data_IF_428970645726
#
_entry.id   IF_428970645726
#
_cell.length_a   1.000
_cell.length_b   1.000
_cell.length_c   1.000
_cell.angle_alpha   90.00
_cell.angle_beta   90.00
_cell.angle_gamma   90.00
#
_symmetry.space_group_name_H-M   'P 1'
#
loop_
_entity.id
_entity.type
_entity.pdbx_description
1 polymer ?
#
# COMPACT_ATOMS: atom_id res chain seq x y z
N UNK A 1 -32.81 1.80 1.05
CA UNK A 1 -32.97 1.67 0.21
C UNK A 1 -33.05 2.63 -0.81
N UNK A 2 -33.45 4.02 -1.22
CA UNK A 2 -33.25 5.16 -1.76
C UNK A 2 -31.76 5.63 -1.72
N UNK A 3 -31.48 6.07 -0.56
CA UNK A 3 -29.93 6.23 -0.67
C UNK A 3 -29.09 5.04 -1.21
N UNK A 4 -29.01 4.12 -1.22
CA UNK A 4 -28.12 3.26 -1.67
C UNK A 4 -28.05 2.91 -3.17
N UNK A 5 -29.02 3.43 -3.97
CA UNK A 5 -29.39 3.42 -5.18
C UNK A 5 -29.23 4.67 -5.80
N UNK A 6 -28.85 5.67 -5.06
CA UNK A 6 -28.58 7.17 -5.35
C UNK A 6 -26.99 6.97 -5.44
N UNK A 7 -26.33 6.49 -4.25
CA UNK A 7 -25.20 6.22 -4.24
C UNK A 7 -24.44 4.85 -5.18
N UNK A 8 -25.44 4.00 -5.61
CA UNK A 8 -25.08 2.97 -6.87
C UNK A 8 -24.94 3.62 -8.14
N UNK A 9 -26.29 4.41 -8.49
CA UNK A 9 -25.98 5.62 -9.35
C UNK A 9 -24.50 6.50 -9.28
N UNK A 10 -24.36 7.41 -8.53
CA UNK A 10 -23.17 8.27 -8.14
C UNK A 10 -22.00 7.25 -8.78
N UNK A 11 -22.21 5.89 -8.61
CA UNK A 11 -20.43 5.16 -8.89
C UNK A 11 -20.71 4.80 -10.00
N UNK A 12 -21.61 4.42 -10.62
CA UNK A 12 -21.86 4.14 -11.81
C UNK A 12 -21.68 5.14 -12.84
N UNK A 13 -22.08 6.42 -12.61
CA UNK A 13 -21.97 7.36 -13.66
C UNK A 13 -20.29 7.82 -13.33
N UNK A 14 -19.63 7.80 -12.08
CA UNK A 14 -18.20 7.65 -11.71
C UNK A 14 -17.45 6.57 -12.98
N UNK A 15 -18.10 5.51 -13.34
CA UNK A 15 -16.97 5.00 -14.02
C UNK A 15 -17.48 5.58 -15.46
N UNK A 16 -17.93 6.26 -15.82
CA UNK A 16 -18.31 6.81 -17.21
C UNK A 16 -17.66 8.55 -17.04
N UNK A 17 -16.60 8.49 -16.36
CA UNK A 17 -15.70 10.15 -16.31
C UNK A 17 -15.25 9.71 -17.41
N UNK A 18 -14.65 10.56 -18.28
CA UNK A 18 -13.81 10.51 -19.80
C UNK A 18 -12.66 9.85 -19.03
N UNK A 19 -12.12 10.39 -17.80
CA UNK A 19 -10.37 9.90 -17.90
C UNK A 19 -10.59 8.46 -17.56
N UNK A 20 -11.72 7.82 -16.66
CA UNK A 20 -11.62 6.12 -16.48
C UNK A 20 -11.89 5.25 -18.22
N UNK A 21 -12.67 6.18 -19.00
CA UNK A 21 -13.06 5.88 -19.90
C UNK A 21 -11.96 5.82 -20.92
N UNK A 22 -10.82 6.67 -21.06
CA UNK A 22 -9.56 6.71 -21.82
C UNK A 22 -8.98 5.86 -21.19
N UNK A 23 -8.62 5.54 -20.14
CA UNK A 23 -7.58 4.70 -19.28
C UNK A 23 -8.57 3.58 -20.36
N UNK A 24 -9.48 2.92 -19.74
CA UNK A 24 -9.84 1.77 -20.60
C UNK A 24 -10.51 1.40 -22.01
N UNK A 25 -10.56 2.60 -22.73
CA UNK A 25 -10.30 2.35 -24.22
C UNK A 25 -8.49 2.14 -24.54
N UNK A 26 -7.46 2.65 -23.16
CA UNK A 26 -5.88 2.43 -24.14
C UNK A 26 -6.18 1.09 -23.78
N UNK A 27 -6.58 0.25 -22.53
CA UNK A 27 -6.00 -0.69 -22.21
C UNK A 27 -6.99 -1.91 -23.57
N UNK A 28 -8.06 -1.72 -23.41
CA UNK A 28 -8.50 -2.63 -24.77
C UNK A 28 -7.54 -2.50 -26.09
N UNK A 29 -7.36 -1.08 -26.54
CA UNK A 29 -6.92 -1.03 -27.43
C UNK A 29 -4.95 -1.22 -27.70
N UNK A 30 -4.64 -1.77 -26.51
CA UNK A 30 -3.03 -2.35 -25.76
C UNK A 30 -3.49 -3.97 -26.11
N UNK A 31 -4.45 -4.56 -25.67
CA UNK A 31 -4.69 -6.18 -25.62
C UNK A 31 -5.14 -6.63 -26.62
N UNK A 32 -5.70 -5.47 -27.55
CA UNK A 32 -5.90 -5.79 -28.96
C UNK A 32 -4.26 -6.57 -30.22
N UNK A 33 -3.45 -5.25 -29.31
CA UNK A 33 -2.19 -5.19 -30.27
C UNK A 33 -1.87 -6.62 -29.50
N UNK A 34 -1.62 -7.16 -28.33
CA UNK A 34 -1.43 -8.21 -27.47
C UNK A 34 -1.77 -9.36 -28.10
N UNK A 35 -3.10 -9.34 -28.36
CA UNK A 35 -3.75 -10.79 -29.09
C UNK A 35 -4.05 -10.98 -30.51
N UNK A 36 -3.13 -9.91 -31.56
CA UNK A 36 -2.41 -9.80 -32.66
C UNK A 36 -1.46 -10.42 -32.54
N UNK A 37 -0.54 -10.31 -31.57
CA UNK A 37 1.03 -10.46 -31.55
C UNK A 37 1.35 -12.03 -31.16
N UNK A 38 0.08 -12.47 -30.52
CA UNK A 38 0.07 -14.07 -29.57
C UNK A 38 -0.70 -15.13 -31.34
N UNK A 39 -1.37 -13.89 -31.37
CA UNK A 39 -2.34 -15.01 -32.80
C UNK A 39 -1.31 -15.06 -34.29
N UNK A 40 -0.70 -14.02 -34.10
CA UNK A 40 0.73 -14.01 -35.45
C UNK A 40 1.97 -15.63 -34.64
N UNK A 41 1.77 -16.06 -33.80
CA UNK A 41 3.13 -16.59 -32.44
C UNK A 41 2.60 -17.63 -32.60
N UNK A 42 1.13 -18.17 -33.31
CA UNK A 42 0.43 -19.39 -33.03
C UNK A 42 0.38 -19.85 -31.44
N UNK A 43 0.24 -18.39 -30.58
CA UNK A 43 0.25 -18.54 -29.01
C UNK A 43 -1.70 -18.45 -28.55
N UNK A 44 -2.59 -17.72 -29.83
CA UNK A 44 -3.45 -17.53 -29.26
C UNK A 44 -4.71 -17.54 -31.03
N UNK A 45 -5.98 -18.15 -30.43
CA UNK A 45 -6.70 -18.55 -31.68
C UNK A 45 -8.10 -18.10 -31.34
N UNK A 46 -9.06 -18.26 -32.23
CA UNK A 46 -10.38 -17.38 -32.45
C UNK A 46 -11.38 -18.36 -30.88
N UNK A 47 -11.19 -19.15 -30.85
CA UNK A 47 -11.80 -19.76 -29.82
C UNK A 47 -11.14 -19.37 -28.29
N UNK A 48 -10.14 -18.82 -28.40
CA UNK A 48 -9.99 -18.18 -27.08
C UNK A 48 -10.36 -16.87 -26.56
N UNK A 49 -11.45 -16.18 -27.54
CA UNK A 49 -11.96 -15.15 -27.29
C UNK A 49 -12.66 -15.17 -25.85
N UNK A 50 -13.52 -16.15 -25.23
CA UNK A 50 -14.14 -16.28 -24.10
C UNK A 50 -13.66 -15.73 -23.32
N UNK A 51 -12.04 -16.51 -23.16
CA UNK A 51 -10.80 -16.50 -21.98
C UNK A 51 -10.85 -15.17 -22.31
N UNK A 52 -10.07 -14.32 -23.28
CA UNK A 52 -9.72 -13.04 -23.26
C UNK A 52 -10.30 -12.14 -22.93
N UNK A 53 -11.72 -11.96 -22.83
CA UNK A 53 -12.87 -10.84 -22.54
C UNK A 53 -13.08 -11.03 -21.36
N UNK A 54 -13.43 -12.24 -20.82
CA UNK A 54 -13.06 -12.84 -19.10
C UNK A 54 -11.91 -12.47 -18.69
N UNK A 55 -10.66 -12.32 -18.62
CA UNK A 55 -9.48 -12.37 -18.24
C UNK A 55 -9.21 -10.66 -18.06
N UNK A 56 -10.09 -10.17 -19.17
CA UNK A 56 -9.58 -8.74 -19.37
C UNK A 56 -10.51 -8.03 -17.84
N UNK A 57 -11.79 -8.43 -17.70
CA UNK A 57 -13.00 -7.92 -17.11
C UNK A 57 -12.60 -8.21 -15.93
N UNK A 58 -12.06 -9.78 -15.89
CA UNK A 58 -11.66 -10.17 -14.14
C UNK A 58 -10.04 -9.35 -13.76
N UNK A 59 -9.19 -9.86 -14.07
CA UNK A 59 -7.75 -9.35 -13.92
C UNK A 59 -7.44 -8.06 -14.82
N UNK A 60 -7.54 -7.89 -15.87
CA UNK A 60 -7.11 -6.24 -16.40
C UNK A 60 -7.83 -5.52 -15.89
N UNK A 61 -8.90 -5.56 -15.65
CA UNK A 61 -9.68 -4.71 -15.07
C UNK A 61 -9.56 -3.98 -13.36
N UNK A 62 -9.70 -5.11 -12.57
CA UNK A 62 -9.25 -5.10 -11.67
C UNK A 62 -7.81 -4.85 -10.95
N UNK A 63 -6.95 -4.92 -11.57
CA UNK A 63 -5.25 -4.84 -11.85
C UNK A 63 -5.10 -2.97 -11.53
N UNK A 64 -5.88 -2.11 -12.37
CA UNK A 64 -6.10 -0.96 -12.47
C UNK A 64 -6.42 0.02 -11.36
N UNK A 65 -7.61 -0.48 -10.47
CA UNK A 65 -7.52 -0.63 -9.19
C UNK A 65 -6.72 -0.52 -7.79
N UNK A 66 -5.66 -1.46 -8.78
CA UNK A 66 -4.54 -1.97 -7.51
C UNK A 66 -3.74 -1.15 -7.82
N UNK A 67 -3.26 -0.22 -8.97
CA UNK A 67 -2.18 0.37 -9.32
C UNK A 67 -1.74 1.61 -7.98
N UNK A 68 -2.48 2.06 -7.16
CA UNK A 68 -1.92 2.75 -5.75
C UNK A 68 -1.27 1.90 -4.69
N UNK A 69 -1.47 0.91 -4.65
CA UNK A 69 -1.36 0.11 -3.50
C UNK A 69 0.20 -0.95 -4.20
N UNK A 70 0.00 -0.64 -5.69
CA UNK A 70 1.72 -1.62 -6.19
C UNK A 70 2.24 -0.20 -5.56
N UNK A 71 2.04 0.80 -5.78
CA UNK A 71 2.87 2.20 -5.63
C UNK A 71 4.05 2.20 -4.39
N UNK A 72 3.28 2.00 -3.51
CA UNK A 72 3.63 2.16 -1.81
C UNK A 72 4.46 0.86 -1.75
N UNK A 73 4.25 -0.07 -2.27
CA UNK A 73 5.20 -1.37 -2.27
C UNK A 73 5.98 -2.17 -3.09
N UNK A 74 7.84 -1.68 -3.42
CA UNK A 74 8.44 -1.93 -4.18
C UNK A 74 8.20 -3.15 -4.38
N UNK A 75 8.27 -4.27 -3.78
CA UNK A 75 8.02 -5.51 -3.26
C UNK A 75 6.87 -6.06 -3.86
N UNK A 76 5.40 -5.52 -3.59
CA UNK A 76 4.39 -5.73 -4.40
C UNK A 76 4.31 -5.93 -6.09
N UNK A 77 5.12 -5.49 -6.46
CA UNK A 77 5.30 -5.88 -8.44
C UNK A 77 5.56 -7.03 -8.08
N UNK A 78 6.74 -7.36 -7.61
CA UNK A 78 7.49 -8.96 -7.95
C UNK A 78 6.62 -9.69 -7.04
N UNK A 79 6.12 -9.69 -5.91
CA UNK A 79 5.27 -11.00 -5.42
C UNK A 79 3.80 -10.88 -5.61
N UNK A 80 3.26 -9.79 -5.44
CA UNK A 80 1.86 -9.82 -5.51
C UNK A 80 1.02 -9.85 -6.79
N UNK A 81 1.60 -9.11 -7.93
CA UNK A 81 1.58 -9.10 -9.23
C UNK A 81 1.41 -10.87 -9.66
N UNK A 82 3.08 -11.21 -9.61
CA UNK A 82 3.29 -12.77 -10.34
C UNK A 82 2.22 -13.71 -9.20
N UNK A 83 2.14 -13.32 -8.04
CA UNK A 83 1.14 -14.46 -7.25
C UNK A 83 0.17 -14.06 -7.36
N UNK A 84 -0.75 -13.17 -7.26
CA UNK A 84 -2.13 -13.29 -7.59
C UNK A 84 -2.55 -13.83 -8.76
N UNK A 85 -1.94 -13.23 -9.81
CA UNK A 85 -2.21 -13.50 -11.13
C UNK A 85 -1.61 -14.86 -11.32
N UNK A 86 -1.04 -15.92 -10.75
CA UNK A 86 -0.60 -17.21 -10.63
C UNK A 86 -2.20 -17.60 -10.07
N UNK A 87 -2.24 -16.99 -8.59
CA UNK A 87 -3.55 -17.95 -8.15
C UNK A 87 -5.48 -17.67 -9.04
N UNK A 88 -5.16 -16.41 -9.31
CA UNK A 88 -6.40 -15.89 -10.26
C UNK A 88 -6.21 -16.74 -11.78
N UNK A 89 -5.21 -17.17 -12.89
CA UNK A 89 -5.14 -17.83 -13.39
C UNK A 89 -5.24 -19.60 -13.24
N UNK A 90 -4.28 -19.86 -11.96
CA UNK A 90 -4.91 -21.43 -11.43
C UNK A 90 -6.61 -21.36 -11.59
N UNK A 91 -7.19 -20.07 -10.69
CA UNK A 91 -8.94 -20.57 -10.23
C UNK A 91 -9.28 -20.21 -11.79
N UNK A 92 -8.84 -19.45 -12.91
CA UNK A 92 -9.20 -19.30 -14.24
C UNK A 92 -9.12 -21.10 -15.15
N UNK A 93 -8.09 -21.15 -14.98
CA UNK A 93 -7.42 -22.58 -15.74
C UNK A 93 -8.72 -24.10 -15.08
N UNK A 94 -8.75 -23.78 -13.83
CA UNK A 94 -10.19 -24.81 -13.15
C UNK A 94 -11.19 -24.30 -13.90
N UNK A 95 -12.19 -23.32 -13.60
CA UNK A 95 -13.10 -22.81 -14.24
C UNK A 95 -13.24 -23.01 -15.99
N UNK A 96 -11.79 -23.14 -16.99
CA UNK A 96 -11.65 -22.78 -18.13
C UNK A 96 -11.63 -23.81 -19.00
N UNK A 97 -10.94 -25.17 -18.14
CA UNK A 97 -10.29 -26.60 -18.27
C UNK A 97 -11.80 -27.36 -19.13
N UNK A 98 -12.41 -27.66 -17.89
CA UNK A 98 -13.50 -27.67 -17.69
C UNK A 98 -14.84 -27.07 -17.88
N UNK A 99 -15.45 -26.40 -18.64
CA UNK A 99 -17.05 -26.14 -18.98
C UNK A 99 -17.82 -26.94 -18.31
N UNK A 100 -18.31 -26.86 -16.94
CA UNK A 100 -19.17 -27.68 -16.55
C UNK A 100 -20.46 -27.98 -17.07
N UNK A 101 -21.44 -28.94 -16.99
CA UNK A 101 -22.18 -29.00 -17.93
C UNK A 101 -23.28 -27.82 -17.82
N UNK A 102 -24.32 -26.97 -18.72
CA UNK A 102 -24.76 -26.03 -18.17
C UNK A 102 -26.20 -25.99 -17.49
N UNK A 103 -26.53 -27.27 -16.81
CA UNK A 103 -26.60 -27.22 -15.42
C UNK A 103 -26.14 -27.08 -14.14
N UNK A 104 -25.06 -27.45 -14.12
CA UNK A 104 -24.12 -27.24 -13.24
C UNK A 104 -23.42 -25.80 -13.31
N UNK A 105 -23.43 -25.49 -14.29
CA UNK A 105 -23.15 -23.69 -14.13
C UNK A 105 -23.97 -22.69 -13.61
N UNK A 106 -24.95 -23.55 -14.42
CA UNK A 106 -26.71 -22.17 -13.52
C UNK A 106 -26.83 -22.63 -12.02
N UNK A 107 -26.49 -23.52 -11.43
CA UNK A 107 -26.62 -23.05 -10.34
C UNK A 107 -25.27 -23.00 -9.59
N UNK A 108 -23.95 -23.08 -9.91
CA UNK A 108 -23.01 -22.96 -9.29
C UNK A 108 -22.66 -21.80 -9.45
N UNK A 109 -23.05 -20.82 -10.33
CA UNK A 109 -22.66 -19.15 -10.45
C UNK A 109 -23.32 -18.53 -9.17
N UNK A 110 -24.94 -18.81 -9.03
CA UNK A 110 -25.63 -18.46 -7.74
C UNK A 110 -25.37 -18.27 -6.42
N UNK A 111 -24.78 -20.05 -6.02
CA UNK A 111 -24.71 -20.53 -4.89
C UNK A 111 -23.02 -19.63 -4.83
N UNK A 112 -22.43 -19.57 -5.47
CA UNK A 112 -20.86 -18.83 -5.29
C UNK A 112 -20.92 -17.23 -5.35
N UNK A 113 -21.87 -16.81 -5.77
CA UNK A 113 -22.17 -15.60 -5.39
C UNK A 113 -22.91 -15.52 -4.00
N UNK A 114 -23.70 -16.35 -3.59
CA UNK A 114 -24.25 -15.75 -2.53
C UNK A 114 -23.00 -16.34 -1.62
N UNK A 115 -22.27 -17.06 -1.56
CA UNK A 115 -21.29 -17.34 -0.60
C UNK A 115 -20.10 -16.38 -0.61
N UNK A 116 -19.83 -15.87 -1.80
CA UNK A 116 -19.36 -14.68 -1.89
C UNK A 116 -19.84 -13.19 -1.38
N UNK A 117 -20.93 -12.74 -1.64
CA UNK A 117 -21.77 -12.00 -0.75
C UNK A 117 -21.70 -11.93 0.66
N UNK A 118 -22.40 -13.13 1.16
CA UNK A 118 -21.89 -13.43 2.56
C UNK A 118 -20.03 -13.17 3.32
N UNK A 119 -19.55 -13.87 2.54
CA UNK A 119 -18.31 -13.41 2.72
C UNK A 119 -18.01 -12.09 3.03
N UNK A 120 -18.25 -10.99 2.07
CA UNK A 120 -18.32 -9.98 2.21
C UNK A 120 -18.79 -8.91 3.41
N UNK A 121 -20.16 -9.49 3.72
CA UNK A 121 -20.98 -9.11 4.96
C UNK A 121 -20.31 -9.24 6.30
N UNK A 122 -20.30 -10.98 5.72
CA UNK A 122 -19.57 -10.98 7.29
C UNK A 122 -17.89 -10.47 7.96
N UNK A 123 -17.32 -10.02 6.74
CA UNK A 123 -16.04 -9.55 6.74
C UNK A 123 -15.79 -7.73 7.47
N UNK A 124 -17.28 -7.35 7.26
CA UNK A 124 -16.78 -6.19 8.20
C UNK A 124 -17.14 -5.74 9.63
N UNK A 125 -17.48 -7.33 10.07
CA UNK A 125 -17.62 -7.12 11.92
C UNK A 125 -17.53 -8.37 12.21
N UNK A 126 -16.63 -8.46 13.22
CA UNK A 126 -16.11 -9.43 14.31
C UNK A 126 -16.67 -10.02 14.99
N UNK A 127 -18.18 -9.60 15.12
CA UNK A 127 -18.96 -10.19 15.93
C UNK A 127 -19.37 -11.76 14.44
N UNK A 128 -19.04 -11.97 13.39
CA UNK A 128 -19.36 -13.25 13.01
C UNK A 128 -17.51 -13.85 11.68
N UNK A 129 -16.96 -13.40 12.38
CA UNK A 129 -15.56 -14.12 12.66
C UNK A 129 -15.57 -15.71 12.58
N UNK A 130 -16.53 -16.17 13.14
CA UNK A 130 -16.51 -17.63 13.03
C UNK A 130 -17.58 -18.53 11.77
N UNK A 131 -18.28 -17.27 11.35
CA UNK A 131 -18.87 -17.50 9.96
C UNK A 131 -17.83 -16.96 9.16
N UNK A 132 -17.13 -16.08 8.83
CA UNK A 132 -16.24 -15.56 7.81
C UNK A 132 -15.32 -17.14 7.96
N UNK A 133 -14.47 -17.81 8.92
CA UNK A 133 -13.64 -18.66 8.40
C UNK A 133 -14.38 -19.88 8.05
N UNK A 134 -15.43 -20.29 8.37
CA UNK A 134 -16.38 -20.97 7.78
C UNK A 134 -16.55 -21.27 6.40
N UNK A 135 -16.83 -19.74 6.26
CA UNK A 135 -17.09 -19.15 4.39
C UNK A 135 -16.09 -19.92 3.80
N UNK A 136 -15.26 -19.52 4.07
CA UNK A 136 -12.90 -19.27 3.83
C UNK A 136 -12.98 -20.94 3.75
N UNK A 137 -13.31 -21.66 4.64
CA UNK A 137 -13.02 -23.04 4.70
C UNK A 137 -13.61 -23.59 3.50
N UNK A 138 -15.23 -23.28 3.57
CA UNK A 138 -15.80 -23.63 2.18
C UNK A 138 -15.01 -23.58 1.10
N UNK A 139 -14.91 -21.97 0.58
CA UNK A 139 -14.18 -22.02 -0.39
C UNK A 139 -12.95 -22.49 -0.79
N UNK A 140 -11.97 -22.43 0.41
CA UNK A 140 -10.60 -23.49 -0.36
C UNK A 140 -11.22 -25.21 -0.43
N UNK A 141 -12.00 -25.72 0.42
CA UNK A 141 -12.44 -26.93 0.41
C UNK A 141 -12.90 -27.07 -1.58
N UNK A 142 -13.98 -26.39 -1.73
CA UNK A 142 -14.56 -26.03 -2.82
C UNK A 142 -13.13 -26.15 -3.84
N UNK A 143 -12.44 -25.26 -3.71
CA UNK A 143 -11.02 -24.66 -4.48
C UNK A 143 -10.29 -25.82 -4.75
N UNK A 144 -10.13 -26.98 -3.46
CA UNK A 144 -9.66 -28.07 -3.30
C UNK A 144 -10.25 -28.83 -3.93
N UNK A 145 -11.27 -29.65 -3.89
CA UNK A 145 -12.12 -30.64 -4.47
C UNK A 145 -11.85 -30.16 -6.32
N UNK A 146 -11.99 -29.04 -6.68
CA UNK A 146 -11.47 -28.15 -8.16
C UNK A 146 -10.53 -28.70 -8.54
N UNK A 147 -9.32 -28.61 -7.54
CA UNK A 147 -7.96 -28.93 -8.56
C UNK A 147 -7.95 -30.06 -8.43
N UNK A 148 -7.87 -31.49 -7.12
CA UNK A 148 -7.80 -32.51 -7.28
C UNK A 148 -8.75 -33.36 -8.81
N UNK A 149 -10.37 -32.94 -9.34
CA UNK A 149 -11.09 -33.20 -10.04
C UNK A 149 -10.28 -32.94 -11.41
N UNK A 150 -9.44 -31.77 -11.43
CA UNK A 150 -8.66 -31.30 -12.45
C UNK A 150 -7.26 -31.99 -12.93
N UNK A 151 -6.87 -32.16 -11.56
CA UNK A 151 -5.24 -33.33 -11.58
C UNK A 151 -5.68 -34.84 -11.69
N UNK A 152 -7.33 -35.46 -11.17
CA UNK A 152 -7.51 -36.32 -11.98
C UNK A 152 -8.05 -36.76 -12.99
N UNK A 153 -8.99 -35.74 -13.95
CA UNK A 153 -8.99 -35.42 -15.44
C UNK A 153 -7.70 -35.42 -16.38
N UNK A 154 -6.91 -34.71 -15.70
CA UNK A 154 -5.63 -34.58 -16.54
C UNK A 154 -4.86 -36.10 -16.47
N UNK A 155 -4.76 -36.74 -15.49
CA UNK A 155 -4.01 -38.08 -15.56
C UNK A 155 -5.03 -39.06 -16.22
N UNK A 156 -6.30 -39.27 -15.99
CA UNK A 156 -7.20 -40.11 -16.65
C UNK A 156 -7.59 -39.66 -18.21
N UNK A 157 -7.49 -38.53 -18.81
CA UNK A 157 -7.89 -38.34 -19.81
C UNK A 157 -7.04 -37.12 -20.77
N UNK A 158 -6.11 -37.56 -20.85
CA UNK A 158 -5.24 -36.85 -21.58
C UNK A 158 -5.09 -36.55 -23.20
N UNK A 159 -6.00 -37.05 -23.46
CA UNK A 159 -6.15 -37.12 -24.72
C UNK A 159 -6.73 -35.82 -25.28
N UNK A 160 -8.18 -35.56 -24.25
CA UNK A 160 -8.53 -34.54 -24.36
C UNK A 160 -7.52 -33.31 -23.70
N UNK A 161 -6.62 -33.12 -22.64
CA UNK A 161 -5.78 -32.60 -22.62
C UNK A 161 -4.61 -32.00 -23.55
N UNK A 162 -4.31 -32.94 -24.40
CA UNK A 162 -3.78 -33.06 -25.61
C UNK A 162 -4.37 -32.56 -27.08
N UNK A 163 -5.59 -32.05 -26.72
CA UNK A 163 -6.16 -31.35 -27.74
C UNK A 163 -5.91 -29.68 -27.55
N UNK A 164 -5.89 -28.92 -28.75
CA UNK A 164 -5.26 -28.03 -29.41
C UNK A 164 -5.70 -27.09 -28.17
N UNK A 165 -7.16 -27.09 -28.03
CA UNK A 165 -8.01 -25.91 -27.51
C UNK A 165 -7.49 -25.93 -26.07
N UNK A 166 -7.81 -27.08 -25.39
CA UNK A 166 -7.22 -27.17 -23.99
C UNK A 166 -5.68 -26.71 -23.23
N UNK A 167 -4.86 -26.95 -24.51
CA UNK A 167 -3.38 -26.63 -24.14
C UNK A 167 -3.43 -24.86 -24.32
N UNK A 168 -4.14 -24.06 -25.32
CA UNK A 168 -4.50 -22.66 -24.76
C UNK A 168 -5.21 -22.25 -23.58
N UNK A 169 -6.55 -22.98 -23.31
CA UNK A 169 -7.41 -22.74 -22.25
C UNK A 169 -6.37 -22.53 -20.93
N UNK A 170 -5.04 -23.34 -20.86
CA UNK A 170 -4.56 -23.72 -19.53
C UNK A 170 -3.24 -22.24 -20.19
N UNK A 171 -2.50 -22.14 -21.18
CA UNK A 171 -1.92 -21.41 -21.56
C UNK A 171 -1.95 -20.26 -21.24
N UNK A 172 -3.27 -19.23 -22.16
CA UNK A 172 -3.70 -17.70 -22.26
C UNK A 172 -3.77 -17.12 -20.90
N UNK A 173 -4.47 -17.31 -19.92
CA UNK A 173 -4.43 -16.46 -18.70
C UNK A 173 -3.22 -16.01 -18.27
N UNK A 174 -2.23 -16.49 -17.74
CA UNK A 174 -0.98 -16.82 -17.44
C UNK A 174 0.18 -15.52 -18.45
N UNK A 175 0.01 -16.65 -20.17
CA UNK A 175 0.54 -15.45 -21.12
C UNK A 175 -0.50 -14.27 -20.98
N UNK A 176 -1.61 -13.82 -21.09
CA UNK A 176 -1.95 -12.26 -20.95
C UNK A 176 -1.67 -11.99 -20.27
N UNK A 177 -1.42 -12.21 -18.52
CA UNK A 177 -0.99 -11.82 -17.37
C UNK A 177 0.69 -11.05 -17.80
N UNK A 178 1.57 -12.10 -18.37
CA UNK A 178 2.67 -11.29 -18.80
C UNK A 178 2.99 -10.51 -19.24
N UNK A 179 2.16 -10.80 -20.83
CA UNK A 179 1.88 -9.26 -21.52
C UNK A 179 1.34 -8.35 -21.06
N UNK A 180 0.45 -8.16 -19.74
CA UNK A 180 0.06 -7.16 -19.71
C UNK A 180 0.50 -6.47 -18.50
N UNK A 181 1.59 -6.58 -17.79
CA UNK A 181 2.37 -6.45 -16.85
C UNK A 181 3.35 -4.61 -17.34
N UNK A 182 3.58 -4.84 -18.91
CA UNK A 182 4.16 -3.74 -19.49
C UNK A 182 3.42 -2.47 -19.42
N UNK A 183 2.04 -2.98 -19.55
CA UNK A 183 0.94 -2.42 -19.74
C UNK A 183 0.91 -1.20 -18.38
N UNK A 184 0.70 -2.55 -17.37
CA UNK A 184 0.45 -1.64 -15.66
C UNK A 184 1.62 -0.85 -15.16
N UNK A 185 2.66 -1.17 -15.77
CA UNK A 185 3.92 -0.60 -15.39
C UNK A 185 4.32 0.83 -16.30
N UNK A 186 3.69 0.82 -17.48
CA UNK A 186 2.99 2.53 -17.97
C UNK A 186 2.68 3.07 -17.44
N UNK A 187 1.09 2.54 -17.06
CA UNK A 187 -0.15 3.08 -16.32
C UNK A 187 0.43 3.61 -14.75
N UNK A 188 1.61 2.78 -14.29
CA UNK A 188 1.89 3.39 -13.13
C UNK A 188 2.76 5.00 -12.92
N UNK A 189 3.35 4.00 -14.20
CA UNK A 189 4.43 5.48 -14.51
C UNK A 189 3.68 6.93 -14.81
N UNK A 190 2.74 6.68 -15.69
CA UNK A 190 1.23 7.74 -16.39
C UNK A 190 0.54 8.41 -14.98
N UNK A 191 0.11 7.54 -14.35
CA UNK A 191 -0.36 8.15 -12.83
C UNK A 191 -0.10 8.57 -12.19
N UNK A 192 1.30 8.26 -11.82
CA UNK A 192 1.81 9.14 -10.97
C UNK A 192 3.03 10.82 -11.90
N UNK A 193 2.98 10.24 -12.86
CA UNK A 193 3.33 11.67 -13.55
C UNK A 193 1.96 12.82 -13.42
N UNK A 194 0.51 11.86 -13.92
CA UNK A 194 -0.42 13.25 -14.11
C UNK A 194 -0.76 13.04 -12.37
N UNK A 195 -0.33 13.06 -11.19
CA UNK A 195 -0.59 13.12 -9.11
C UNK A 195 0.40 14.25 -9.59
N UNK A 196 1.54 14.63 -10.24
CA UNK A 196 2.85 15.63 -9.88
C UNK A 196 2.55 16.55 -10.66
N UNK A 197 1.72 16.52 -12.29
CA UNK A 197 1.23 17.53 -12.87
C UNK A 197 -0.02 18.01 -11.87
N UNK A 198 -0.94 17.43 -11.71
CA UNK A 198 -2.07 18.57 -11.02
C UNK A 198 -1.29 19.14 -9.77
N UNK A 199 -0.49 18.60 -8.95
CA UNK A 199 0.51 19.42 -8.00
C UNK A 199 1.23 20.69 -7.90
N UNK A 200 1.74 20.64 -9.52
CA UNK A 200 2.55 21.19 -9.96
C UNK A 200 1.52 22.73 -10.61
N UNK A 201 0.22 21.88 -10.93
CA UNK A 201 -0.40 22.89 -11.73
C UNK A 201 -0.92 23.97 -10.49
N UNK A 202 -1.24 23.95 -9.01
CA UNK A 202 -1.36 24.44 -7.70
C UNK A 202 0.13 24.78 -7.49
N UNK A 203 1.02 24.78 -6.99
CA UNK A 203 1.76 25.12 -6.81
C UNK A 203 2.85 25.93 -7.67
N UNK A 204 2.82 26.45 -9.09
CA UNK A 204 3.42 27.01 -9.80
C UNK A 204 2.73 27.92 -10.83
N UNK A 205 2.59 29.15 -10.34
CA UNK A 205 1.71 29.80 -11.07
C UNK A 205 1.88 29.84 -13.36
N UNK A 206 3.17 30.14 -12.95
CA UNK A 206 4.06 30.55 -14.50
C UNK A 206 3.64 29.34 -15.39
N UNK A 207 3.13 29.27 -16.42
CA UNK A 207 2.93 28.21 -17.73
C UNK A 207 4.47 27.94 -17.79
N UNK A 208 5.16 28.45 -17.88
CA UNK A 208 6.76 28.45 -18.87
C UNK A 208 7.29 27.22 -17.73
N UNK A 209 7.62 27.79 -16.26
CA UNK A 209 8.20 27.73 -15.08
C UNK A 209 7.61 25.79 -15.03
N UNK A 210 6.25 25.68 -15.21
CA UNK A 210 5.54 24.46 -15.05
C UNK A 210 5.68 23.28 -15.86
N UNK A 211 6.07 24.08 -17.42
CA UNK A 211 6.31 23.26 -18.59
C UNK A 211 7.89 22.72 -18.23
N UNK A 212 8.95 23.60 -17.68
CA UNK A 212 10.25 23.29 -17.46
C UNK A 212 10.43 22.24 -16.53
N UNK A 213 9.48 22.53 -15.34
CA UNK A 213 9.66 21.41 -14.46
C UNK A 213 8.80 20.21 -14.47
N UNK A 214 8.16 19.55 -15.44
CA UNK A 214 7.83 18.68 -15.90
C UNK A 214 9.26 17.88 -16.62
N UNK A 215 9.76 18.66 -17.72
CA UNK A 215 10.55 18.14 -18.62
C UNK A 215 11.36 18.07 -18.03
N UNK A 216 12.28 18.48 -16.90
CA UNK A 216 13.58 18.37 -16.34
C UNK A 216 13.14 17.24 -15.23
N UNK A 217 11.89 17.36 -14.43
CA UNK A 217 10.98 15.97 -13.77
C UNK A 217 11.54 14.68 -14.26
N UNK A 218 10.87 14.67 -16.15
CA UNK A 218 11.11 13.21 -16.67
C UNK A 218 12.50 13.19 -16.98
N UNK A 219 13.19 14.20 -17.44
CA UNK A 219 14.82 13.86 -17.85
C UNK A 219 15.61 13.09 -16.75
N UNK A 220 15.25 14.18 -15.24
CA UNK A 220 16.10 13.06 -14.25
C UNK A 220 15.51 12.58 -13.31
N UNK A 221 14.64 12.27 -13.42
CA UNK A 221 13.77 11.25 -12.61
C UNK A 221 13.33 9.77 -13.49
N UNK A 222 12.70 10.30 -14.55
CA UNK A 222 12.44 9.08 -15.02
C UNK A 222 11.72 7.82 -14.72
N UNK A 223 11.71 6.46 -14.84
CA UNK A 223 11.15 6.04 -14.33
C UNK A 223 11.35 5.95 -12.55
N UNK A 224 12.14 6.50 -11.71
CA UNK A 224 12.04 6.79 -10.17
C UNK A 224 11.20 7.17 -9.74
N UNK A 225 9.63 6.88 -10.32
CA UNK A 225 8.83 7.40 -9.10
C UNK A 225 8.86 7.66 -7.45
N UNK A 226 9.10 7.21 -6.98
CA UNK A 226 9.45 7.49 -5.37
C UNK A 226 10.36 8.71 -5.45
N UNK A 227 11.54 9.15 -6.39
CA UNK A 227 11.80 10.54 -5.98
C UNK A 227 11.33 11.21 -7.16
N UNK A 228 10.45 10.95 -7.84
CA UNK A 228 9.55 11.96 -8.46
C UNK A 228 8.50 12.47 -7.58
N UNK A 229 7.70 11.99 -7.09
CA UNK A 229 6.80 12.04 -5.93
C UNK A 229 7.47 12.99 -4.83
N UNK A 230 8.23 12.43 -4.08
CA UNK A 230 9.67 13.23 -2.92
C UNK A 230 9.60 14.67 -3.95
N UNK A 231 9.92 14.83 -4.46
CA UNK A 231 10.39 16.39 -5.03
C UNK A 231 9.43 17.21 -5.38
N UNK A 232 7.82 16.37 -6.63
CA UNK A 232 6.59 17.36 -5.71
C UNK A 232 6.23 17.42 -4.85
N UNK A 233 6.55 16.99 -3.69
CA UNK A 233 5.97 17.45 -2.75
C UNK A 233 7.06 18.41 -1.82
N UNK A 234 8.18 18.57 -2.23
CA UNK A 234 9.36 19.84 -1.96
C UNK A 234 8.54 20.93 -2.96
N UNK A 235 8.08 21.00 -3.86
CA UNK A 235 7.75 21.94 -5.23
C UNK A 235 6.55 22.89 -4.33
N UNK A 236 5.61 22.15 -3.59
CA UNK A 236 5.07 22.67 -3.12
C UNK A 236 4.90 23.72 -2.17
N UNK A 237 6.16 23.19 -1.07
CA UNK A 237 6.84 24.16 -0.07
C UNK A 237 7.46 25.71 -0.37
N UNK A 238 7.83 25.35 -1.86
CA UNK A 238 8.95 26.40 -2.59
C UNK A 238 8.56 27.14 -3.37
N UNK A 239 8.23 28.39 -3.10
CA UNK A 239 7.66 29.62 -3.53
C UNK A 239 8.51 30.00 -5.28
N UNK A 240 8.19 28.61 -6.22
CA UNK A 240 8.41 29.06 -7.66
C UNK A 240 8.37 30.18 -8.17
N UNK A 241 9.27 31.48 -8.19
CA UNK A 241 9.44 32.48 -8.78
C UNK A 241 10.31 32.38 -9.75
N UNK A 242 11.31 31.74 -10.21
CA UNK A 242 12.31 31.96 -10.97
C UNK A 242 12.59 30.28 -11.46
N UNK A 243 13.37 30.01 -12.64
CA UNK A 243 13.91 28.88 -12.44
C UNK A 243 15.37 28.41 -11.70
N UNK A 244 15.86 29.07 -11.04
CA UNK A 244 16.90 28.88 -10.39
C UNK A 244 15.92 28.37 -8.97
N UNK A 245 15.30 28.63 -8.41
CA UNK A 245 14.34 27.96 -7.39
C UNK A 245 14.03 27.12 -7.83
N UNK A 246 13.49 26.14 -9.36
CA UNK A 246 13.04 25.04 -9.83
C UNK A 246 13.99 24.34 -9.16
N UNK A 247 15.64 24.77 -10.14
CA UNK A 247 16.79 24.15 -10.12
C UNK A 247 17.32 23.78 -8.75
N UNK A 248 17.12 24.72 -7.61
CA UNK A 248 17.24 24.27 -6.12
C UNK A 248 16.30 23.19 -6.04
N UNK A 249 15.09 23.18 -5.69
CA UNK A 249 14.41 21.98 -5.67
C UNK A 249 14.53 20.52 -5.79
N UNK A 250 15.22 20.79 -7.46
CA UNK A 250 16.22 19.36 -7.97
C UNK A 250 17.40 18.91 -7.17
N UNK A 251 18.20 20.05 -6.76
CA UNK A 251 19.34 20.10 -5.79
C UNK A 251 19.33 19.26 -4.51
N UNK A 252 17.90 19.78 -3.61
CA UNK A 252 17.43 19.49 -2.48
C UNK A 252 17.62 17.88 -2.24
N UNK A 253 16.47 17.22 -3.30
CA UNK A 253 16.77 15.77 -3.33
C UNK A 253 17.34 15.08 -3.45
N UNK A 254 18.33 15.55 -4.55
CA UNK A 254 19.80 14.90 -4.41
C UNK A 254 20.55 15.04 -3.92
N UNK A 255 20.58 15.99 -3.08
CA UNK A 255 21.66 16.41 -1.16
C UNK A 255 20.92 15.36 -0.45
N UNK A 256 19.92 15.14 -0.16
CA UNK A 256 19.03 14.21 0.86
C UNK A 256 19.31 12.99 0.03
N UNK A 257 19.45 12.24 -0.98
CA UNK A 257 19.67 11.07 -1.47
C UNK A 257 21.21 10.81 -0.99
N UNK A 258 21.83 11.98 -1.44
CA UNK A 258 23.43 11.72 -1.17
C UNK A 258 23.84 11.37 0.43
N UNK A 259 23.40 11.72 1.06
CA UNK A 259 22.99 11.81 2.59
C UNK A 259 22.63 10.27 2.77
N UNK A 260 21.31 10.06 2.58
CA UNK A 260 20.77 9.02 2.79
C UNK A 260 21.26 7.79 2.27
N UNK A 261 22.14 7.92 1.13
CA UNK A 261 23.77 7.15 0.60
C UNK A 261 24.33 6.42 1.96
N UNK A 262 25.14 7.60 1.75
CA UNK A 262 26.05 7.81 3.24
C UNK A 262 26.19 9.03 4.11
N UNK A 263 24.88 8.03 5.23
CA UNK A 263 24.84 8.94 6.54
C UNK A 263 26.07 9.23 6.52
N UNK A 264 25.80 10.68 7.57
CA UNK A 264 27.20 11.22 8.67
C UNK A 264 26.94 10.69 9.85
N UNK A 265 27.95 10.42 10.62
CA UNK A 265 28.34 10.64 11.76
C UNK A 265 27.39 11.03 12.33
N UNK A 266 26.85 11.06 13.57
CA UNK A 266 26.70 12.25 14.49
C UNK A 266 27.32 11.45 15.69
N UNK A 267 27.57 12.84 16.80
CA UNK A 267 28.44 12.55 18.09
C UNK A 267 26.93 12.34 18.68
N UNK A 268 27.05 11.42 19.66
CA UNK A 268 25.82 10.59 20.47
C UNK A 268 25.59 12.27 21.17
N UNK A 269 26.27 13.13 21.86
CA UNK A 269 25.93 14.32 22.60
C UNK A 269 24.87 15.53 21.58
N UNK A 270 24.78 14.88 19.96
CA UNK A 270 24.10 16.12 19.52
C UNK A 270 23.00 15.30 18.57
N UNK A 271 22.23 14.11 19.21
CA UNK A 271 21.60 13.28 19.01
C UNK A 271 21.59 12.03 18.16
N UNK A 272 20.67 11.67 17.29
CA UNK A 272 20.72 10.38 15.99
C UNK A 272 20.92 10.81 15.14
N UNK A 273 21.88 10.12 13.98
CA UNK A 273 21.61 10.33 12.97
C UNK A 273 20.46 9.43 12.03
N UNK A 274 19.44 11.12 11.59
CA UNK A 274 18.20 10.54 11.17
C UNK A 274 18.05 9.73 10.02
N UNK A 275 18.87 9.42 9.65
CA UNK A 275 18.77 8.04 8.37
C UNK A 275 18.91 6.44 9.26
N UNK A 276 20.00 6.61 10.40
CA UNK A 276 19.56 5.42 11.31
C UNK A 276 18.34 5.44 11.59
N UNK A 277 17.94 6.68 12.36
CA UNK A 277 16.78 6.51 13.24
C UNK A 277 15.74 5.98 12.85
N UNK A 278 15.44 6.14 11.22
CA UNK A 278 14.51 5.52 10.70
C UNK A 278 13.99 4.47 10.78
N UNK A 279 15.56 3.17 10.96
CA UNK A 279 15.70 1.82 10.64
C UNK A 279 15.24 1.05 12.01
N UNK A 280 15.01 2.06 13.33
CA UNK A 280 15.21 1.88 14.57
C UNK A 280 14.04 0.47 15.11
N UNK A 281 12.99 0.89 14.29
CA UNK A 281 11.76 -0.14 14.84
C UNK A 281 10.81 -0.79 13.24
N UNK A 282 11.57 -0.48 12.27
CA UNK A 282 11.32 -1.49 10.89
C UNK A 282 10.98 -2.78 11.62
N UNK A 283 11.75 -3.83 12.03
CA UNK A 283 11.66 -4.99 12.47
C UNK A 283 10.33 -4.75 13.22
N UNK A 284 9.65 -3.95 14.08
CA UNK A 284 8.16 -4.06 14.62
C UNK A 284 7.61 -3.51 14.34
N UNK A 285 7.31 -2.92 12.60
CA UNK A 285 6.03 -2.70 11.45
C UNK A 285 6.16 -1.08 11.52
N UNK A 286 6.86 -0.53 12.30
CA UNK A 286 6.77 1.06 12.22
C UNK A 286 7.95 1.40 11.32
N UNK A 287 7.94 1.51 10.27
CA UNK A 287 9.10 1.86 9.13
C UNK A 287 8.09 3.54 8.60
N UNK A 288 9.26 4.34 9.14
CA UNK A 288 9.22 5.86 8.87
C UNK A 288 9.14 5.82 7.57
N UNK A 289 8.53 7.34 6.33
CA UNK A 289 8.84 7.51 5.25
C UNK A 289 10.64 7.99 5.05
N UNK A 290 10.52 9.64 4.47
CA UNK A 290 11.40 9.95 4.13
C UNK A 290 11.67 11.21 5.28
N UNK A 291 13.11 11.28 5.73
CA UNK A 291 13.50 12.52 6.64
C UNK A 291 13.31 13.74 5.37
N UNK A 292 12.47 14.94 5.86
CA UNK A 292 12.34 16.03 5.38
C UNK A 292 12.19 17.06 5.75
N UNK A 293 12.54 18.07 5.02
CA UNK A 293 11.99 19.67 5.95
C UNK A 293 10.79 20.26 6.16
N UNK A 294 9.83 20.32 7.47
CA UNK A 294 8.81 20.31 7.48
C UNK A 294 8.66 22.37 7.11
N UNK A 295 8.90 22.83 8.18
CA UNK A 295 8.71 24.71 7.91
C UNK A 295 10.26 25.14 8.56
N UNK A 296 10.27 25.82 8.33
CA UNK A 296 11.66 26.79 8.40
C UNK A 296 12.90 25.58 8.73
N UNK A 297 13.75 25.73 10.05
CA UNK A 297 14.97 24.48 10.43
C UNK A 297 14.42 23.23 10.64
N UNK A 298 13.23 23.26 10.66
CA UNK A 298 12.47 21.76 11.54
C UNK A 298 12.72 20.24 10.17
N UNK A 299 13.43 19.22 10.40
CA UNK A 299 13.15 18.24 9.78
C UNK A 299 12.26 17.08 10.33
N UNK A 300 11.18 16.75 9.64
CA UNK A 300 11.10 15.16 10.72
C UNK A 300 10.27 14.10 9.16
N UNK A 301 10.74 12.94 10.35
CA UNK A 301 9.85 11.58 8.99
C UNK A 301 8.80 11.32 10.49
N UNK A 302 7.69 10.11 9.34
CA UNK A 302 6.99 9.92 10.33
C UNK A 302 6.78 8.43 9.93
N UNK A 303 6.41 7.32 10.89
CA UNK A 303 5.81 6.73 9.97
C UNK A 303 4.43 5.99 9.65
N UNK A 304 3.77 5.24 9.23
CA UNK A 304 2.41 4.98 8.79
C UNK A 304 1.83 4.70 9.82
N UNK A 305 0.27 5.03 10.46
CA UNK A 305 -0.49 5.00 11.61
C UNK A 305 -0.77 3.51 11.21
N UNK A 306 -0.13 2.62 12.72
CA UNK A 306 -0.60 1.02 12.41
C UNK A 306 -1.56 1.12 13.70
N UNK A 307 -2.40 0.70 12.89
CA UNK A 307 -3.97 0.03 13.95
C UNK A 307 -4.20 -1.13 14.44
N UNK A 308 -4.22 -1.41 15.97
CA UNK A 308 -3.60 -2.74 16.44
C UNK A 308 -4.99 -3.03 17.50
N UNK A 309 -5.52 -2.29 18.02
CA UNK A 309 -6.76 -2.32 18.92
C UNK A 309 -7.93 -3.00 17.86
N UNK A 310 -9.02 -3.62 18.39
CA UNK A 310 -10.19 -3.97 17.77
C UNK A 310 -11.51 -3.13 18.60
N UNK A 311 -12.30 -2.37 17.56
CA UNK A 311 -13.35 -1.13 17.62
C UNK A 311 -13.52 -0.79 16.49
N UNK A 312 -14.57 -0.11 16.28
CA UNK A 312 -15.39 0.92 14.84
C UNK A 312 -14.11 1.65 14.81
N UNK A 313 -13.68 2.72 16.14
CA UNK A 313 -12.58 2.77 15.51
C UNK A 313 -11.09 2.90 16.13
N UNK A 314 -10.03 1.75 15.61
CA UNK A 314 -9.14 0.85 16.51
C UNK A 314 -8.41 2.00 16.95
N UNK A 315 -7.65 1.82 18.04
CA UNK A 315 -6.52 2.58 18.60
C UNK A 315 -5.09 2.62 17.52
N UNK A 316 -4.28 3.50 17.35
CA UNK A 316 -3.39 3.59 16.48
C UNK A 316 -1.77 3.83 16.89
N UNK A 317 -0.60 3.98 16.69
CA UNK A 317 0.79 4.30 16.68
C UNK A 317 1.13 4.45 15.63
N UNK A 318 1.92 5.98 15.93
CA UNK A 318 2.75 6.16 14.99
C UNK A 318 4.31 6.70 15.23
N UNK A 319 4.95 6.23 14.56
CA UNK A 319 6.72 6.89 14.69
C UNK A 319 7.00 8.16 14.41
N UNK A 320 8.16 8.83 15.04
CA UNK A 320 8.71 10.32 14.85
C UNK A 320 9.65 10.60 14.76
N UNK A 321 10.34 11.19 14.20
CA UNK A 321 11.97 11.82 14.33
C UNK A 321 11.75 12.85 13.98
N UNK A 322 12.07 14.16 14.85
CA UNK A 322 11.80 15.59 14.63
C UNK A 322 13.57 15.97 15.13
N UNK A 323 14.32 17.16 14.52
CA UNK A 323 15.59 17.81 14.30
C UNK A 323 15.92 18.40 13.18
N UNK A 324 17.12 18.31 13.02
CA UNK A 324 17.79 19.07 12.01
C UNK A 324 18.14 18.98 10.94
N UNK A 325 18.61 19.19 9.50
CA UNK A 325 19.14 18.54 8.32
C UNK A 325 20.00 17.14 8.67
N UNK A 326 20.98 17.77 9.76
CA UNK A 326 22.13 16.66 9.93
C UNK A 326 22.00 15.61 11.66
N UNK A 327 20.90 16.43 12.24
CA UNK A 327 21.11 15.63 13.25
C UNK A 327 19.07 15.19 13.67
N UNK A 328 19.00 13.98 14.15
CA UNK A 328 17.88 13.71 15.09
C UNK A 328 17.80 14.03 16.57
N UNK A 329 17.10 14.91 16.87
CA UNK A 329 16.51 15.52 18.54
C UNK A 329 15.46 15.08 19.10
N UNK A 330 14.66 14.08 18.23
CA UNK A 330 13.38 13.50 19.35
C UNK A 330 13.20 12.59 18.58
N UNK A 331 13.44 11.45 19.36
CA UNK A 331 12.10 10.00 19.18
C UNK A 331 11.16 10.06 19.71
N UNK A 332 9.70 10.04 18.98
CA UNK A 332 8.83 9.90 19.80
C UNK A 332 7.80 8.81 19.17
N UNK A 333 6.93 8.13 19.95
CA UNK A 333 6.30 7.15 19.98
C UNK A 333 4.73 7.81 20.40
N UNK A 334 3.37 8.00 19.65
CA UNK A 334 2.31 8.70 19.65
C UNK A 334 1.33 7.41 19.86
N UNK A 335 0.82 7.12 20.95
CA UNK A 335 -0.55 6.17 20.72
C UNK A 335 -1.83 6.82 21.18
N UNK A 336 -2.74 6.89 19.98
CA UNK A 336 -3.82 7.53 20.28
C UNK A 336 -5.19 6.09 20.69
N UNK A 337 -5.37 6.33 21.98
CA UNK A 337 -6.46 5.39 22.70
C UNK A 337 -7.88 6.32 22.08
N UNK A 338 -8.64 5.65 21.34
CA UNK A 338 -9.70 5.92 20.92
C UNK A 338 -10.82 5.82 22.20
N UNK A 339 -10.60 4.45 22.81
CA UNK A 339 -11.65 3.93 23.81
C UNK A 339 -10.84 3.97 25.07
N UNK A 340 -11.20 4.35 26.17
CA UNK A 340 -10.36 3.87 27.67
C UNK A 340 -10.54 2.45 27.77
N UNK A 341 -11.92 1.57 27.87
CA UNK A 341 -11.48 0.36 28.13
C UNK A 341 -10.63 -0.43 27.60
N UNK A 342 -9.65 0.02 26.42
CA UNK A 342 -8.89 -0.38 25.81
C UNK A 342 -7.21 0.03 26.47
N UNK A 343 -7.32 0.53 27.53
CA UNK A 343 -6.31 1.11 27.85
C UNK A 343 -4.67 0.03 27.96
N UNK A 344 -5.10 -0.65 28.93
CA UNK A 344 -4.29 -1.78 28.90
C UNK A 344 -3.69 -2.41 27.75
N UNK A 345 -4.32 -2.57 26.53
CA UNK A 345 -3.60 -3.49 25.36
C UNK A 345 -3.06 -1.75 24.81
N UNK A 346 -3.24 -0.57 25.02
CA UNK A 346 -2.36 0.32 24.45
C UNK A 346 -0.85 0.37 25.21
N UNK A 347 -1.30 0.14 26.54
CA UNK A 347 0.11 0.38 27.56
C UNK A 347 1.29 -0.54 27.11
N UNK A 348 0.38 -1.90 26.85
CA UNK A 348 1.20 -3.56 26.13
C UNK A 348 2.04 -3.08 25.10
N UNK A 349 1.51 -2.10 24.56
CA UNK A 349 1.78 -1.92 23.10
C UNK A 349 3.01 -0.60 23.25
N UNK A 350 2.55 0.29 23.62
CA UNK A 350 3.13 1.41 23.54
C UNK A 350 4.52 0.52 24.70
N UNK A 351 4.62 0.04 25.46
CA UNK A 351 6.02 -0.60 26.52
C UNK A 351 6.67 -1.10 25.22
N UNK A 352 6.16 -2.05 24.57
CA UNK A 352 6.75 -2.83 23.62
C UNK A 352 7.75 -2.18 22.57
N UNK A 353 7.22 -1.27 22.13
CA UNK A 353 7.43 -0.48 21.07
C UNK A 353 8.35 0.59 21.87
N UNK A 354 8.69 1.07 23.08
CA UNK A 354 9.72 1.88 23.94
C UNK A 354 10.20 1.00 24.11
N UNK A 355 10.75 -0.18 24.37
CA UNK A 355 11.68 -0.97 24.55
C UNK A 355 12.60 -1.05 23.51
N UNK A 356 12.08 -1.29 22.61
CA UNK A 356 12.69 -1.59 21.09
C UNK A 356 13.23 -0.01 20.73
N UNK A 357 12.47 0.66 20.99
CA UNK A 357 13.09 2.18 20.61
C UNK A 357 14.21 2.49 21.49
N UNK A 358 14.78 2.30 22.78
CA UNK A 358 15.53 2.65 23.91
C UNK A 358 16.94 1.76 23.78
N UNK A 359 16.56 0.17 23.45
CA UNK A 359 17.37 -0.39 22.73
C UNK A 359 17.68 0.29 21.74
N UNK A 360 17.31 0.34 21.06
CA UNK A 360 17.88 0.69 19.49
C UNK A 360 18.66 2.33 19.36
N UNK A 361 18.04 2.87 20.17
CA UNK A 361 18.72 4.41 20.29
C UNK A 361 19.41 4.97 21.27
N UNK A 362 19.28 3.92 22.26
CA UNK A 362 20.09 4.01 23.65
C UNK A 362 21.49 3.27 23.76
N UNK A 363 20.83 2.04 23.38
CA UNK A 363 21.34 0.63 23.69
C UNK A 363 20.96 -0.01 25.51
N UNK A 364 20.33 0.49 25.70
CA UNK A 364 19.31 0.33 27.34
C UNK A 364 18.33 -0.05 27.16
N UNK A 365 18.04 -1.07 27.83
CA UNK A 365 16.57 -1.27 28.30
C UNK A 365 15.33 0.19 28.89
N UNK A 366 14.33 0.28 29.01
CA UNK A 366 13.42 1.47 30.29
C UNK A 366 14.08 0.82 31.07
N UNK A 367 13.80 1.40 32.49
CA UNK A 367 13.55 1.45 33.58
C UNK A 367 12.55 1.07 34.34
N UNK A 368 12.18 0.68 35.29
CA UNK A 368 11.24 -0.21 35.72
C UNK A 368 10.38 0.79 36.10
N UNK A 369 10.75 1.99 36.75
CA UNK A 369 9.88 3.29 36.63
C UNK A 369 9.22 3.60 35.06
N UNK A 370 10.18 3.54 34.11
CA UNK A 370 9.43 3.97 33.05
C UNK A 370 8.42 2.80 32.64
N UNK A 371 8.58 1.77 32.90
CA UNK A 371 7.30 0.70 32.49
C UNK A 371 6.38 0.84 33.35
N UNK A 372 6.40 0.57 35.05
CA UNK A 372 5.19 1.54 35.96
C UNK A 372 4.54 2.42 35.58
N UNK A 373 5.28 3.82 34.64
CA UNK A 373 4.54 5.16 34.38
C UNK A 373 4.03 4.57 33.28
N UNK A 374 3.99 3.43 31.99
CA UNK A 374 3.36 3.48 30.57
C UNK A 374 2.26 2.23 31.38
N UNK A 375 2.21 1.83 31.90
CA UNK A 375 1.56 0.62 32.50
C UNK A 375 0.25 1.71 33.50
N UNK A 376 0.37 2.36 34.76
CA UNK A 376 -0.04 3.26 35.16
C UNK A 376 -0.61 4.49 34.33
N UNK A 377 -0.41 4.74 32.94
CA UNK A 377 -1.18 6.08 32.38
C UNK A 377 -0.32 7.45 33.14
N UNK A 378 0.40 7.51 33.77
CA UNK A 378 1.08 8.50 34.70
C UNK A 378 2.02 9.24 33.36
N UNK A 379 2.10 10.09 33.70
CA UNK A 379 3.31 11.41 32.81
C UNK A 379 4.50 10.91 33.62
N UNK A 380 5.59 10.82 33.59
CA UNK A 380 7.13 10.38 34.34
C UNK A 380 7.91 11.29 32.75
N UNK A 381 9.48 11.57 33.49
CA UNK A 381 10.37 11.82 32.80
C UNK A 381 11.80 11.67 33.72
N UNK A 382 12.38 11.06 33.09
CA UNK A 382 14.03 10.87 33.70
C UNK A 382 15.04 11.04 32.75
N UNK A 383 16.13 11.34 33.24
CA UNK A 383 17.64 11.67 32.70
C UNK A 383 18.30 10.08 32.40
N UNK A 384 19.30 9.96 31.08
CA UNK A 384 19.89 8.91 31.49
C UNK A 384 20.48 9.44 29.88
N UNK A 385 21.81 8.84 30.94
CA UNK A 385 22.77 10.37 30.24
C UNK A 385 23.08 11.53 29.81
N UNK A 386 22.98 11.70 28.11
CA UNK A 386 22.88 12.76 27.94
C UNK A 386 21.44 12.99 27.43
N UNK A 387 20.56 12.21 27.72
CA UNK A 387 19.34 12.39 26.60
C UNK A 387 17.89 12.15 28.44
N UNK A 388 17.01 13.02 27.98
CA UNK A 388 15.40 12.92 28.35
C UNK A 388 14.37 11.59 27.68
N UNK A 389 14.03 10.87 28.41
CA UNK A 389 13.34 10.20 28.59
C UNK A 389 11.81 10.30 28.56
N UNK A 390 10.95 10.85 28.89
CA UNK A 390 9.42 11.50 28.71
C UNK A 390 8.50 10.62 28.41
N UNK A 391 7.52 10.45 29.35
CA UNK A 391 6.18 9.93 28.65
C UNK A 391 5.02 11.20 29.31
N UNK A 392 4.22 11.04 28.37
CA UNK A 392 3.44 12.66 28.01
C UNK A 392 1.98 11.96 27.88
N UNK A 393 0.98 11.96 29.23
CA UNK A 393 -0.52 11.45 28.93
C UNK A 393 -1.26 12.79 28.67
N UNK A 394 -2.28 12.57 27.64
CA UNK A 394 -3.11 14.14 27.13
C UNK A 394 -4.35 13.48 26.93
N UNK A 395 -5.30 13.80 27.97
CA UNK A 395 -6.75 13.52 27.57
C UNK A 395 -7.11 14.35 26.69
N UNK A 396 -8.65 13.65 25.62
CA UNK A 396 -9.35 14.47 24.93
C UNK A 396 -10.40 15.50 25.41
N UNK A 397 -10.74 16.21 24.83
CA UNK A 397 -11.91 16.99 26.11
C UNK A 397 -12.97 17.02 25.25
N UNK A 398 -14.26 16.16 26.03
CA UNK A 398 -15.55 16.07 25.35
C UNK A 398 -15.43 14.78 24.68
N UNK A 399 -14.65 13.88 24.71
CA UNK A 399 -14.65 12.89 23.96
C UNK A 399 -15.64 11.27 24.66
N UNK A 400 -16.45 10.92 23.74
CA UNK A 400 -17.75 10.11 23.98
C UNK A 400 -17.05 9.30 24.67
N UNK A 401 -16.21 8.69 24.27
CA UNK A 401 -15.35 7.42 25.13
C UNK A 401 -14.43 7.26 26.03
N UNK A 402 -13.59 8.67 26.64
CA UNK A 402 -12.93 9.54 27.18
C UNK A 402 -11.39 9.26 26.44
N UNK A 403 -11.03 9.66 25.70
CA UNK A 403 -9.75 9.00 24.59
C UNK A 403 -8.84 9.60 24.74
N UNK A 404 -7.52 9.56 24.75
CA UNK A 404 -6.31 10.07 25.22
C UNK A 404 -5.19 9.83 24.51
N UNK A 405 -4.07 10.52 24.33
CA UNK A 405 -2.77 10.61 23.23
C UNK A 405 -1.67 9.75 24.73
N UNK A 406 -0.62 8.91 24.49
CA UNK A 406 0.14 8.39 24.75
C UNK A 406 1.94 8.93 24.21
N UNK A 407 2.07 9.93 24.62
CA UNK A 407 3.28 9.99 23.80
C UNK A 407 4.56 10.19 24.61
N UNK A 408 5.23 8.90 24.27
CA UNK A 408 6.83 8.62 24.79
C UNK A 408 7.96 9.21 23.85
N UNK A 409 8.97 9.71 24.45
CA UNK A 409 9.90 11.00 23.80
C UNK A 409 11.11 10.21 24.56
N UNK A 410 12.08 10.29 23.43
CA UNK A 410 13.67 10.39 23.68
C UNK A 410 13.67 11.69 23.30
N UNK A 411 14.45 12.24 24.30
CA UNK A 411 15.08 13.58 23.37
C UNK A 411 16.60 14.23 23.62
N UNK A 412 17.53 14.61 22.75
CA UNK A 412 18.69 15.23 22.97
C UNK A 412 18.52 16.49 23.52
N UNK A 413 19.43 16.83 24.10
CA UNK A 413 19.65 18.00 24.53
C UNK A 413 20.01 19.25 23.08
#
# INVERSE_FOLDING_TARGET
MAEGRNAFKGVLAALFVKQIISVLCFMVAYMVIVIYWLSELELWNFEQLKNTVFWCVSVGFMSLFKIEKIKKDKLFFKHSVLDSFKLLAIIQFVVGVYTFSLWVEVLLVPVLTLLGAMLAISGSDRKHHGIKIFLEYCLALFGAVLIVYTLYMLMTDFGEFGKEKTAYDFFIPPLLTLFYLPFIFFMLVYSTYEQVFVRLRFSINGRFHRYAAILFAFILFNVRLSLLERWSFQVVKTNIESYSDLIDTFKYIFKARCSEKNPKGVLKEHGWSPYKAKEFLVNEGLSTGFYNRSFEDEWFASSQMEEFSDGIIPDNITYYIEGSEDAAKILKLKVNVNDASRTHQACEKLEAMAEALSISSLSLPLSEEMKSAISGCNSHSEKVEDKTIALIVEHWPNHKFNGFNLNFLISSI
#
